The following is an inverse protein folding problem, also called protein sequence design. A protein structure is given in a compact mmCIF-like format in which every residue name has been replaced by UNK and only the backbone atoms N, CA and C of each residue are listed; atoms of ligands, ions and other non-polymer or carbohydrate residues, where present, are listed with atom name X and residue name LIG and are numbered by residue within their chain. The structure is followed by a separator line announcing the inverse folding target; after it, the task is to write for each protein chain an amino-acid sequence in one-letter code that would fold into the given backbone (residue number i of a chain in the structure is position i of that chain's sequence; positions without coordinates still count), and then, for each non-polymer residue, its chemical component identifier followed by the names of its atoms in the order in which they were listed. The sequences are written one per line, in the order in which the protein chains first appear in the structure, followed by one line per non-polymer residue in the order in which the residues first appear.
data_IF_914657678946
#
_entry.id   IF_914657678946
#
_cell.length_a   1.000
_cell.length_b   1.000
_cell.length_c   1.000
_cell.angle_alpha   90.00
_cell.angle_beta   90.00
_cell.angle_gamma   90.00
#
_symmetry.space_group_name_H-M   'P 1'
#
loop_
_entity.id
_entity.type
_entity.pdbx_description
1 polymer ?
#
# COMPACT_ATOMS: atom_id res chain seq x y z
N UNK A 1 4.32 13.84 -22.14
CA UNK A 1 4.16 12.15 -22.12
C UNK A 1 5.79 11.40 -22.03
N UNK A 2 6.35 11.52 -20.87
CA UNK A 2 8.15 11.18 -20.66
C UNK A 2 8.68 10.03 -19.88
N UNK A 3 7.43 9.10 -19.30
CA UNK A 3 7.60 8.17 -18.31
C UNK A 3 7.45 7.04 -18.76
N UNK A 4 6.53 7.08 -20.32
CA UNK A 4 6.60 5.43 -20.59
C UNK A 4 7.55 4.92 -21.54
N UNK A 5 9.11 6.00 -21.34
CA UNK A 5 9.82 5.18 -22.28
C UNK A 5 10.68 4.85 -21.61
N UNK A 6 11.08 5.00 -20.41
CA UNK A 6 12.48 4.67 -19.66
C UNK A 6 11.72 3.28 -19.21
N UNK A 7 10.66 3.06 -18.87
CA UNK A 7 10.28 0.91 -18.36
C UNK A 7 10.13 0.40 -19.71
N UNK A 8 10.23 1.17 -20.91
CA UNK A 8 10.44 0.32 -22.18
C UNK A 8 12.08 0.00 -22.57
N UNK A 9 12.70 1.06 -22.54
CA UNK A 9 13.84 0.82 -22.77
C UNK A 9 14.60 0.05 -22.36
N UNK A 10 14.45 0.01 -20.72
CA UNK A 10 15.20 -1.24 -20.12
C UNK A 10 14.73 -2.69 -20.22
N UNK A 11 13.80 -2.57 -20.98
CA UNK A 11 12.89 -4.06 -21.29
C UNK A 11 13.38 -4.26 -22.88
N UNK A 12 13.56 -4.09 -23.84
CA UNK A 12 13.67 -4.24 -25.23
C UNK A 12 15.23 -4.27 -25.61
N UNK A 13 16.15 -3.94 -24.52
CA UNK A 13 17.70 -3.97 -25.30
C UNK A 13 18.91 -4.87 -24.46
N UNK A 14 18.48 -6.25 -24.13
CA UNK A 14 19.24 -7.17 -24.44
C UNK A 14 18.75 -8.63 -23.72
N UNK A 15 19.38 -9.77 -24.68
CA UNK A 15 19.24 -11.01 -24.25
C UNK A 15 19.46 -11.20 -22.99
N UNK A 16 18.64 -12.07 -22.13
CA UNK A 16 18.22 -12.90 -21.09
C UNK A 16 19.91 -13.62 -20.31
N UNK A 17 20.30 -12.48 -19.27
CA UNK A 17 19.62 -12.98 -17.92
C UNK A 17 19.36 -11.66 -17.04
N UNK A 18 19.92 -10.57 -17.47
CA UNK A 18 19.48 -9.37 -16.90
C UNK A 18 18.29 -8.87 -16.76
N UNK A 19 17.30 -9.03 -17.15
CA UNK A 19 16.20 -8.63 -17.11
C UNK A 19 14.63 -9.07 -16.18
N UNK A 20 15.89 -9.65 -15.39
CA UNK A 20 15.23 -10.44 -14.76
C UNK A 20 15.58 -9.68 -13.31
N UNK A 21 16.70 -9.21 -12.91
CA UNK A 21 17.41 -8.79 -11.90
C UNK A 21 16.76 -7.56 -11.80
N UNK A 22 16.28 -6.50 -12.82
CA UNK A 22 16.11 -5.29 -12.99
C UNK A 22 14.69 -5.42 -12.40
N UNK A 23 13.67 -6.30 -12.72
CA UNK A 23 12.25 -6.35 -12.75
C UNK A 23 12.23 -6.55 -10.61
N UNK A 24 13.58 -7.51 -10.86
CA UNK A 24 13.35 -7.48 -9.32
C UNK A 24 13.90 -6.42 -8.40
N UNK A 25 14.58 -5.50 -8.58
CA UNK A 25 15.30 -4.76 -8.00
C UNK A 25 14.10 -3.99 -8.44
N UNK A 26 13.39 -3.54 -9.26
CA UNK A 26 12.38 -2.34 -9.31
C UNK A 26 11.38 -2.65 -8.79
N UNK A 27 10.83 -4.09 -8.17
CA UNK A 27 9.61 -4.45 -6.90
C UNK A 27 10.38 -3.71 -5.69
N UNK A 28 11.18 -4.66 -5.49
CA UNK A 28 11.79 -4.14 -4.03
C UNK A 28 12.35 -2.10 -3.96
N UNK A 29 12.59 -1.59 -5.10
CA UNK A 29 12.07 -0.43 -5.02
C UNK A 29 10.94 0.48 -4.25
N UNK A 30 10.19 -0.15 -5.15
CA UNK A 30 8.32 0.26 -5.11
C UNK A 30 8.53 -0.47 -3.70
N UNK A 31 8.48 -1.07 -3.23
CA UNK A 31 8.18 -1.50 -1.88
C UNK A 31 8.78 -1.17 -0.98
N UNK A 32 9.87 -0.89 -1.29
CA UNK A 32 10.71 -0.04 0.01
C UNK A 32 10.51 1.58 0.06
N UNK A 33 10.09 1.89 -1.16
CA UNK A 33 9.05 3.74 -1.63
C UNK A 33 8.18 3.38 -0.80
N UNK A 34 7.09 2.40 -1.19
CA UNK A 34 5.66 2.35 -0.39
C UNK A 34 5.77 2.52 0.89
N UNK A 35 6.80 1.36 1.64
CA UNK A 35 6.82 1.30 3.05
C UNK A 35 7.35 2.84 3.68
N UNK A 36 8.19 3.26 3.24
CA UNK A 36 8.69 4.63 3.66
C UNK A 36 7.32 5.85 3.81
N UNK A 37 6.60 5.57 2.47
CA UNK A 37 5.54 6.42 2.70
C UNK A 37 4.50 6.21 4.04
N UNK A 38 4.05 4.62 3.72
CA UNK A 38 3.43 4.08 4.77
C UNK A 38 3.26 4.56 6.19
N UNK A 39 4.91 4.30 6.20
CA UNK A 39 5.46 4.28 7.90
C UNK A 39 5.31 6.33 8.15
N UNK A 40 5.25 6.99 6.69
CA UNK A 40 5.62 8.03 7.56
C UNK A 40 3.52 8.63 7.81
N UNK A 41 2.69 7.92 7.29
CA UNK A 41 1.50 7.87 7.51
C UNK A 41 1.02 7.95 9.00
N UNK A 42 1.98 6.62 9.41
CA UNK A 42 1.93 5.96 10.86
C UNK A 42 2.51 6.93 11.55
N UNK A 43 3.52 7.65 11.52
CA UNK A 43 4.19 8.67 12.69
C UNK A 43 3.49 9.60 12.75
N UNK A 44 2.93 10.12 11.53
CA UNK A 44 1.58 10.95 11.75
C UNK A 44 0.65 11.12 12.89
N UNK A 45 0.15 9.45 12.95
CA UNK A 45 -0.98 8.89 13.38
C UNK A 45 -0.94 9.00 14.78
N UNK A 46 0.47 8.65 14.84
CA UNK A 46 0.98 8.17 16.18
C UNK A 46 0.86 9.67 17.02
N UNK A 47 1.38 10.56 16.64
CA UNK A 47 0.98 11.93 16.65
C UNK A 47 -0.14 12.63 17.28
N UNK A 48 -1.12 12.02 17.03
CA UNK A 48 -2.42 12.76 16.99
C UNK A 48 -3.19 12.33 17.84
N UNK A 49 -3.84 13.43 18.37
CA UNK A 49 -4.84 13.10 19.55
C UNK A 49 -6.22 11.86 19.29
N UNK A 50 -6.68 10.97 20.14
CA UNK A 50 -7.74 10.32 20.07
C UNK A 50 -8.76 10.52 19.18
N UNK A 51 -9.24 11.66 19.77
CA UNK A 51 -10.54 12.17 19.09
C UNK A 51 -10.15 12.35 17.63
N UNK A 52 -9.42 12.67 17.18
CA UNK A 52 -9.15 13.03 15.76
C UNK A 52 -7.86 12.13 14.87
N UNK A 53 -7.92 11.03 15.56
CA UNK A 53 -7.45 9.80 14.64
C UNK A 53 -8.38 8.75 13.42
N UNK A 54 -9.54 8.89 14.11
CA UNK A 54 -10.03 8.01 13.10
C UNK A 54 -10.70 8.40 11.62
N UNK A 55 -10.99 9.96 12.02
CA UNK A 55 -11.04 10.61 10.86
C UNK A 55 -9.89 10.78 9.78
N UNK A 56 -8.39 11.30 10.42
CA UNK A 56 -7.26 11.17 9.92
C UNK A 56 -6.94 9.97 9.19
N UNK A 57 -7.46 8.59 9.89
CA UNK A 57 -7.22 7.10 9.46
C UNK A 57 -8.21 6.94 8.37
N UNK A 58 -8.93 7.43 7.89
CA UNK A 58 -9.84 7.36 6.80
C UNK A 58 -9.60 7.81 5.50
N UNK A 59 -9.58 9.44 5.72
CA UNK A 59 -8.68 9.99 4.88
C UNK A 59 -7.47 9.23 4.28
N UNK A 60 -6.97 9.47 4.95
CA UNK A 60 -5.49 8.48 4.56
C UNK A 60 -5.48 7.53 4.38
N UNK A 61 -6.11 6.45 4.78
CA UNK A 61 -6.58 5.13 3.80
C UNK A 61 -7.30 5.55 2.24
N UNK A 62 -8.34 6.49 2.44
CA UNK A 62 -8.37 6.60 0.48
C UNK A 62 -7.71 7.57 -0.08
N UNK A 63 -6.88 8.46 0.46
CA UNK A 63 -5.73 8.80 -0.41
C UNK A 63 -4.90 7.62 -0.93
N UNK A 64 -3.98 6.64 0.10
CA UNK A 64 -3.76 5.23 0.22
C UNK A 64 -4.45 4.25 -1.02
N UNK A 65 -5.55 4.05 -1.39
CA UNK A 65 -6.43 3.35 -2.20
C UNK A 65 -6.46 4.25 -3.55
N UNK A 66 -6.76 5.72 -3.28
CA UNK A 66 -6.25 6.02 -4.82
C UNK A 66 -5.12 5.68 -5.53
N UNK A 67 -4.14 6.28 -4.54
CA UNK A 67 -2.39 5.78 -5.55
C UNK A 67 -2.41 4.67 -5.98
N UNK A 68 -3.03 3.90 -4.88
CA UNK A 68 -3.09 1.98 -5.67
C UNK A 68 -3.70 2.04 -6.79
N UNK A 69 -4.53 2.49 -7.10
CA UNK A 69 -5.51 2.71 -8.37
C UNK A 69 -4.74 3.22 -9.18
N UNK A 70 -3.93 4.46 -9.03
CA UNK A 70 -3.19 5.29 -10.07
C UNK A 70 -2.03 4.49 -10.27
N UNK A 71 -0.97 3.82 -9.05
CA UNK A 71 0.29 3.26 -8.95
C UNK A 71 0.35 1.73 -10.57
N UNK A 72 -0.92 1.39 -10.06
CA UNK A 72 -1.24 -0.34 -11.07
C UNK A 72 -1.67 0.47 -12.92
N UNK A 73 -2.31 1.24 -12.99
CA UNK A 73 -2.40 1.92 -14.16
C UNK A 73 -0.95 2.79 -15.01
N UNK A 74 0.07 3.15 -14.28
CA UNK A 74 1.25 3.61 -14.22
C UNK A 74 2.48 2.47 -14.96
N UNK A 75 2.34 1.51 -13.55
CA UNK A 75 2.99 0.14 -13.41
C UNK A 75 2.22 -1.12 -14.47
N UNK A 76 1.22 -0.67 -15.30
CA UNK A 76 0.32 -1.80 -15.68
C UNK A 76 1.08 -2.95 -16.82
N UNK A 77 2.52 -2.19 -17.57
CA UNK A 77 3.26 -3.18 -18.06
C UNK A 77 4.00 -4.17 -17.31
N UNK A 78 4.68 -3.04 -16.34
CA UNK A 78 4.96 -4.33 -15.28
C UNK A 78 4.66 -5.42 -14.62
N UNK A 79 3.57 -4.83 -14.23
CA UNK A 79 2.30 -5.74 -13.97
C UNK A 79 2.62 -7.19 -14.52
N UNK A 80 2.11 -6.51 -16.11
CA UNK A 80 1.53 -7.48 -17.03
C UNK A 80 2.88 -8.70 -17.35
N UNK A 81 3.60 -8.29 -17.68
CA UNK A 81 5.15 -8.67 -18.46
C UNK A 81 6.05 -9.02 -17.37
N UNK A 82 6.09 -9.00 -16.06
CA UNK A 82 6.74 -9.24 -14.73
C UNK A 82 6.30 -9.88 -13.88
N UNK A 83 5.59 -8.93 -13.36
CA UNK A 83 5.16 -9.25 -11.59
C UNK A 83 3.99 -10.38 -11.88
N UNK A 84 3.02 -11.00 -13.07
CA UNK A 84 2.37 -12.09 -13.53
C UNK A 84 2.74 -13.07 -13.95
N UNK A 85 4.48 -13.17 -14.59
CA UNK A 85 4.98 -14.00 -15.07
C UNK A 85 5.91 -14.24 -13.57
N UNK A 86 6.73 -13.37 -12.84
CA UNK A 86 7.21 -14.29 -11.38
C UNK A 86 5.79 -14.73 -10.48
N UNK A 87 4.59 -14.53 -10.58
CA UNK A 87 3.59 -15.06 -9.70
C UNK A 87 3.13 -16.36 -10.37
N UNK A 88 3.55 -16.70 -11.87
CA UNK A 88 2.99 -18.04 -12.14
C UNK A 88 4.48 -18.95 -11.81
N UNK A 89 5.82 -18.74 -12.47
CA UNK A 89 6.92 -18.99 -11.83
C UNK A 89 6.81 -19.37 -10.28
N UNK A 90 6.65 -19.16 -9.44
CA UNK A 90 6.48 -19.51 -8.31
C UNK A 90 5.52 -20.43 -7.63
N UNK A 91 4.22 -20.57 -8.49
CA UNK A 91 3.04 -21.60 -8.04
C UNK A 91 3.84 -23.21 -8.17
N UNK A 92 5.62 -23.42 -9.13
CA UNK A 92 5.03 -24.63 -9.62
C UNK A 92 6.55 -24.77 -8.39
N UNK A 93 6.90 -23.96 -7.44
CA UNK A 93 8.12 -24.47 -6.64
C UNK A 93 7.97 -24.05 -4.85
N UNK A 94 8.50 -25.06 -4.13
CA UNK A 94 8.44 -25.38 -2.64
C UNK A 94 8.29 -23.75 -2.00
N UNK A 95 8.79 -22.98 -2.67
CA UNK A 95 8.99 -21.43 -1.97
C UNK A 95 7.98 -20.28 -2.93
N UNK A 96 6.66 -19.99 -2.01
CA UNK A 96 6.42 -18.87 -2.27
C UNK A 96 6.96 -17.56 -2.40
N UNK A 97 7.48 -16.88 -3.45
CA UNK A 97 7.58 -15.37 -3.51
C UNK A 97 6.80 -14.35 -2.49
N UNK A 98 7.44 -13.68 -2.29
CA UNK A 98 7.16 -12.24 -2.02
C UNK A 98 6.06 -11.21 -2.65
N UNK A 99 6.54 -11.93 -4.12
CA UNK A 99 5.57 -11.15 -5.15
C UNK A 99 4.30 -11.23 -5.29
N UNK A 100 3.59 -10.14 -5.16
CA UNK A 100 2.13 -9.56 -5.51
C UNK A 100 1.38 -9.11 -6.23
N UNK A 101 0.65 -8.28 -6.98
CA UNK A 101 0.13 -7.78 -8.32
C UNK A 101 0.33 -6.24 -7.00
N UNK A 102 0.17 -4.98 -7.90
CA UNK A 102 0.67 -3.76 -6.91
C UNK A 102 -0.25 -3.28 -6.46
N UNK A 103 -1.83 -3.66 -6.39
CA UNK A 103 -2.83 -3.67 -5.50
C UNK A 103 -2.68 -3.93 -3.80
N UNK A 104 -2.32 -5.32 -4.39
CA UNK A 104 -2.18 -6.27 -3.15
C UNK A 104 -1.06 -5.98 -2.41
N UNK A 105 0.01 -5.64 -2.92
CA UNK A 105 1.11 -4.63 -2.43
C UNK A 105 0.84 -3.37 -1.26
N UNK A 106 0.28 -2.94 -2.19
CA UNK A 106 -0.17 -1.42 -1.29
C UNK A 106 -0.98 -2.09 0.03
N UNK A 107 -2.27 -3.44 -0.43
CA UNK A 107 -2.86 -3.84 0.68
C UNK A 107 -1.70 -4.34 1.81
N UNK A 108 -1.29 -4.69 1.76
CA UNK A 108 -0.29 -6.08 2.44
C UNK A 108 0.69 -4.61 3.44
N UNK A 109 1.64 -3.80 2.89
CA UNK A 109 2.11 -2.75 3.53
C UNK A 109 0.93 -1.94 4.22
N UNK A 110 0.07 -1.38 3.55
CA UNK A 110 -0.86 -0.50 4.94
C UNK A 110 -1.16 -1.60 6.15
N UNK A 111 -1.83 -2.41 5.93
CA UNK A 111 -2.16 -3.41 6.94
C UNK A 111 -0.80 -3.59 8.02
N UNK A 112 0.17 -4.22 7.68
CA UNK A 112 1.49 -4.21 8.47
C UNK A 112 2.06 -3.39 9.17
N UNK A 113 1.54 -2.25 8.00
CA UNK A 113 3.32 -0.48 8.89
C UNK A 113 1.71 0.52 9.29
N UNK A 114 0.46 0.35 9.22
CA UNK A 114 -0.39 1.37 9.83
C UNK A 114 -1.46 0.86 10.46
N UNK A 115 -2.12 -0.05 10.00
CA UNK A 115 -3.39 -0.91 10.43
C UNK A 115 -3.17 -1.02 12.14
N UNK A 116 -2.62 -2.71 11.93
CA UNK A 116 -1.75 -3.11 12.69
C UNK A 116 -1.14 -2.81 14.17
N UNK A 117 -0.66 -1.62 13.78
CA UNK A 117 -0.03 -0.50 15.06
C UNK A 117 -1.03 0.40 15.38
N UNK A 118 -2.19 0.23 14.94
CA UNK A 118 -2.74 1.61 15.04
C UNK A 118 -4.02 1.06 16.01
N UNK A 119 -4.65 -0.11 15.30
CA UNK A 119 -5.72 -0.88 15.62
C UNK A 119 -6.29 -0.96 16.84
N UNK A 120 -5.46 -1.19 17.96
CA UNK A 120 -5.91 -0.82 19.13
C UNK A 120 -5.99 0.03 19.55
N UNK A 121 -5.89 1.96 19.20
CA UNK A 121 -6.15 3.06 19.40
C UNK A 121 -7.32 3.34 18.55
N UNK A 122 -7.26 3.10 17.39
CA UNK A 122 -8.33 3.10 16.53
C UNK A 122 -9.90 2.78 16.83
N UNK A 123 -9.90 1.05 17.37
CA UNK A 123 -10.52 0.94 18.27
C UNK A 123 -11.58 1.30 19.54
N UNK A 124 -10.40 1.46 20.35
CA UNK A 124 -10.83 3.09 21.83
C UNK A 124 -11.43 4.11 21.05
N UNK A 125 -10.74 4.64 20.60
CA UNK A 125 -11.16 6.35 19.68
C UNK A 125 -12.57 6.03 18.81
N UNK A 126 -13.10 5.02 18.07
CA UNK A 126 -14.21 4.52 17.65
C UNK A 126 -15.49 4.21 18.75
N UNK A 127 -15.09 3.66 19.78
CA UNK A 127 -16.15 3.91 20.98
C UNK A 127 -16.18 4.81 22.11
N UNK A 128 -15.29 5.62 21.97
CA UNK A 128 -15.70 6.79 22.61
C UNK A 128 -16.34 7.82 22.05
N UNK A 129 -16.04 7.73 20.84
CA UNK A 129 -17.03 9.06 19.59
C UNK A 129 -18.43 8.05 19.12
N UNK A 130 -18.84 6.54 19.78
CA UNK A 130 -20.07 6.02 19.82
C UNK A 130 -20.81 6.61 21.03
N UNK A 131 -20.05 6.90 22.38
CA UNK A 131 -20.37 7.12 23.04
C UNK A 131 -20.86 8.09 22.94
N UNK A 132 -20.05 8.92 23.01
CA UNK A 132 -20.52 10.50 22.66
C UNK A 132 -21.56 11.16 22.14
N UNK A 133 -21.39 10.46 20.68
CA UNK A 133 -23.16 10.16 20.40
C UNK A 133 -23.92 9.98 20.53
N UNK A 134 -24.09 8.70 21.31
CA UNK A 134 -25.20 8.43 22.62
C UNK A 134 -26.24 9.16 23.85
N UNK A 135 -24.54 10.02 24.19
CA UNK A 135 -24.28 10.68 24.97
C UNK A 135 -25.49 12.17 24.88
N UNK A 136 -25.37 12.69 24.07
CA UNK A 136 -25.78 13.65 23.29
C UNK A 136 -27.00 14.38 23.24
N UNK A 137 -27.81 12.66 22.88
CA UNK A 137 -29.46 12.81 22.33
C UNK A 137 -30.11 13.26 23.85
N UNK A 138 -29.45 12.87 25.03
CA UNK A 138 -30.45 12.81 26.40
C UNK A 138 -30.65 13.93 26.98
N UNK A 139 -30.09 15.15 27.27
CA UNK A 139 -29.84 16.50 27.46
C UNK A 139 -30.73 17.39 26.05
N UNK A 140 -31.84 17.57 26.18
CA UNK A 140 -33.20 18.28 26.08
C UNK A 140 -34.57 18.19 26.67
N UNK A 141 -34.50 19.12 27.40
CA UNK A 141 -36.36 19.41 28.04
C UNK A 141 -37.06 18.08 27.69
#
# INVERSE_FOLDING_TARGET
MRGYNAVFECQTTGSRPNRYVEGRKLYDRLESYLKRVAMAVYEEARDLPDGSIVGFYNEQRDRWNHAAKRNRGLLRYFERHWITREMATTKEGANRSDICEVVDLHMKLWASTVFEPLEGRLNRAGEEHEIKAKGLDGESE
#
